data_IF_193027439732
#
_entry.id   IF_193027439732
#
_cell.length_a   1.000
_cell.length_b   1.000
_cell.length_c   1.000
_cell.angle_alpha   90.00
_cell.angle_beta   90.00
_cell.angle_gamma   90.00
#
_symmetry.space_group_name_H-M   'P 1'
#
loop_
_entity.id
_entity.type
_entity.pdbx_description
1 polymer ?
#
# COMPACT_ATOMS: atom_id res chain seq x y z
N UNK A 1 -23.22 -11.53 16.86
CA UNK A 1 -21.76 -12.25 15.79
C UNK A 1 -21.95 -11.24 14.58
N UNK A 2 -20.70 -10.65 14.20
CA UNK A 2 -20.79 -9.85 12.93
C UNK A 2 -21.03 -10.83 11.50
N UNK A 3 -21.70 -10.11 10.99
CA UNK A 3 -21.81 -11.32 9.76
C UNK A 3 -21.04 -11.17 8.83
N UNK A 4 -20.73 -12.73 8.55
CA UNK A 4 -19.10 -12.61 7.45
C UNK A 4 -19.48 -13.52 6.22
N UNK A 5 -18.74 -12.52 5.24
CA UNK A 5 -19.28 -12.69 4.02
C UNK A 5 -17.91 -13.59 3.53
N UNK A 6 -18.11 -14.46 2.44
CA UNK A 6 -16.69 -15.18 1.63
C UNK A 6 -17.00 -14.20 0.75
N UNK A 7 -15.57 -13.81 0.24
CA UNK A 7 -15.25 -12.71 -0.51
C UNK A 7 -13.67 -13.18 -1.28
N UNK A 8 -13.79 -12.67 -2.60
CA UNK A 8 -11.79 -12.56 -2.82
C UNK A 8 -11.36 -11.00 -2.14
N UNK A 9 -9.95 -11.11 -2.49
CA UNK A 9 -9.53 -10.20 -1.67
C UNK A 9 -9.86 -8.78 -2.66
N UNK A 10 -9.25 -9.12 -4.09
CA UNK A 10 -10.17 -7.93 -4.81
C UNK A 10 -11.63 -7.47 -4.43
N UNK A 11 -12.51 -8.37 -4.50
CA UNK A 11 -14.33 -7.63 -4.24
C UNK A 11 -14.04 -6.99 -2.96
N UNK A 12 -13.10 -7.22 -2.00
CA UNK A 12 -13.69 -7.11 -0.70
C UNK A 12 -12.72 -5.26 -0.81
N UNK A 13 -11.81 -5.39 -1.14
CA UNK A 13 -11.00 -3.68 -2.00
C UNK A 13 -12.41 -3.23 -2.41
N UNK A 14 -12.81 -3.81 -3.56
CA UNK A 14 -14.48 -2.52 -3.97
C UNK A 14 -15.33 -2.56 -3.03
N UNK A 15 -15.85 -3.49 -2.57
CA UNK A 15 -16.77 -2.88 -1.35
C UNK A 15 -16.24 -2.10 -0.49
N UNK A 16 -14.76 -2.18 0.25
CA UNK A 16 -14.60 -1.71 1.60
C UNK A 16 -14.11 0.07 0.97
N UNK A 17 -13.85 -0.07 -0.40
CA UNK A 17 -14.01 1.48 -0.93
C UNK A 17 -15.27 2.25 -1.28
N UNK A 18 -16.16 1.43 -1.41
CA UNK A 18 -17.76 1.92 -1.65
C UNK A 18 -18.28 2.15 -0.17
N UNK A 19 -17.82 1.01 0.94
CA UNK A 19 -18.29 1.79 2.44
C UNK A 19 -17.91 2.72 3.00
N UNK A 20 -16.72 2.85 2.25
CA UNK A 20 -15.59 3.99 2.56
C UNK A 20 -16.21 5.05 1.79
N UNK A 21 -17.10 5.30 1.45
CA UNK A 21 -17.56 6.68 0.60
C UNK A 21 -17.26 6.91 -0.87
N UNK A 22 -15.99 6.16 -1.63
CA UNK A 22 -15.64 6.53 -2.75
C UNK A 22 -17.04 6.41 -3.78
N UNK A 23 -16.94 7.14 -4.07
CA UNK A 23 -18.17 7.64 -5.55
C UNK A 23 -17.56 7.59 -6.78
N UNK A 24 -16.10 7.50 -7.17
CA UNK A 24 -15.98 8.02 -8.01
C UNK A 24 -14.49 6.70 -8.72
N UNK A 25 -14.88 5.83 -9.10
CA UNK A 25 -14.16 4.41 -9.36
C UNK A 25 -13.53 5.04 -11.08
N UNK A 26 -12.17 5.15 -11.60
CA UNK A 26 -11.79 5.43 -13.00
C UNK A 26 -10.56 4.18 -12.99
N UNK A 27 -10.93 3.05 -14.09
CA UNK A 27 -9.54 2.46 -14.33
C UNK A 27 -9.35 1.11 -15.69
N UNK A 28 -8.30 0.70 -15.61
CA UNK A 28 -8.18 0.28 -17.32
C UNK A 28 -7.66 -1.39 -16.60
N UNK A 29 -8.57 -2.15 -17.56
CA UNK A 29 -8.64 -3.62 -17.01
C UNK A 29 -7.05 -4.29 -16.92
N UNK A 30 -6.40 -5.08 -16.51
CA UNK A 30 -5.50 -5.81 -16.24
C UNK A 30 -5.21 -6.95 -15.43
N UNK A 31 -5.03 -8.08 -15.36
CA UNK A 31 -4.83 -9.10 -14.67
C UNK A 31 -3.66 -9.00 -13.76
N UNK A 32 -3.88 -8.92 -12.24
CA UNK A 32 -4.09 -9.91 -11.53
C UNK A 32 -5.42 -9.42 -10.63
N UNK A 33 -5.95 -7.89 -11.18
CA UNK A 33 -7.00 -7.07 -10.32
C UNK A 33 -8.31 -7.16 -10.85
N UNK A 34 -8.72 -7.98 -12.19
CA UNK A 34 -9.73 -7.77 -12.64
C UNK A 34 -11.32 -7.55 -11.80
N UNK A 35 -10.93 -8.27 -10.83
CA UNK A 35 -12.27 -8.42 -9.93
C UNK A 35 -12.66 -7.16 -9.47
N UNK A 36 -11.76 -6.44 -9.18
CA UNK A 36 -12.01 -5.00 -8.86
C UNK A 36 -12.72 -4.38 -9.79
N UNK A 37 -12.33 -3.46 -10.67
CA UNK A 37 -13.00 -2.92 -11.79
C UNK A 37 -14.81 -3.72 -12.29
N UNK A 38 -14.80 -4.86 -11.85
CA UNK A 38 -16.16 -5.74 -12.70
C UNK A 38 -17.10 -5.59 -11.01
N UNK A 39 -16.44 -5.27 -9.70
CA UNK A 39 -17.37 -5.44 -8.76
C UNK A 39 -17.88 -4.18 -8.32
N UNK A 40 -16.97 -3.06 -8.74
CA UNK A 40 -16.97 -1.73 -9.15
C UNK A 40 -18.27 -1.20 -10.66
N UNK A 41 -17.79 -1.74 -11.42
CA UNK A 41 -18.99 -1.81 -12.19
C UNK A 41 -20.62 -2.26 -11.94
N UNK A 42 -20.45 -3.29 -11.45
CA UNK A 42 -21.69 -3.46 -10.58
C UNK A 42 -22.23 -3.17 -9.21
N UNK A 43 -21.62 -2.54 -8.30
CA UNK A 43 -21.97 -2.17 -7.45
C UNK A 43 -21.91 -0.49 -6.91
N UNK A 44 -20.69 -0.22 -7.98
CA UNK A 44 -20.75 1.78 -7.82
C UNK A 44 -22.03 2.90 -8.41
N UNK A 45 -22.98 1.99 -9.39
CA UNK A 45 -24.23 2.72 -9.75
C UNK A 45 -25.25 2.49 -8.99
N UNK A 46 -25.32 1.34 -8.47
CA UNK A 46 -26.35 0.62 -7.12
C UNK A 46 -26.30 1.80 -5.91
N UNK A 47 -25.31 2.62 -6.03
CA UNK A 47 -25.00 3.50 -4.63
C UNK A 47 -24.79 4.27 -5.00
N UNK A 48 -25.35 5.29 -6.12
CA UNK A 48 -25.67 6.77 -7.04
C UNK A 48 -23.47 6.92 -7.16
N UNK A 49 -22.78 6.60 -7.50
CA UNK A 49 -21.48 6.57 -7.77
C UNK A 49 -21.11 6.40 -9.55
N UNK A 50 -20.14 7.00 -9.84
CA UNK A 50 -20.25 6.52 -11.12
C UNK A 50 -18.97 5.21 -10.97
N UNK A 51 -18.59 4.49 -12.10
CA UNK A 51 -18.00 3.97 -12.73
C UNK A 51 -17.44 4.25 -14.34
N UNK A 52 -15.88 4.51 -14.82
CA UNK A 52 -15.91 4.45 -15.99
C UNK A 52 -14.38 3.77 -16.31
N UNK A 53 -14.75 3.06 -17.42
CA UNK A 53 -13.71 2.21 -17.74
C UNK A 53 -12.67 2.93 -18.72
N UNK A 54 -11.53 3.34 -18.28
CA UNK A 54 -11.01 4.14 -19.02
C UNK A 54 -10.25 3.66 -20.27
N UNK A 55 -9.84 4.53 -21.68
CA UNK A 55 -8.86 3.85 -22.85
C UNK A 55 -7.51 3.48 -22.41
N UNK A 56 -7.42 4.15 -21.21
CA UNK A 56 -5.79 3.81 -20.89
C UNK A 56 -5.21 4.08 -19.17
N UNK A 57 -4.73 3.37 -18.50
CA UNK A 57 -4.13 4.10 -17.18
C UNK A 57 -3.85 5.33 -17.03
N UNK A 58 -2.98 5.91 -17.89
CA UNK A 58 -2.81 7.47 -18.37
C UNK A 58 -4.09 8.36 -18.03
N UNK A 59 -5.36 7.90 -19.06
CA UNK A 59 -6.44 8.54 -18.97
C UNK A 59 -7.14 8.32 -17.30
N UNK A 60 -6.83 7.09 -16.88
CA UNK A 60 -7.74 6.65 -15.82
C UNK A 60 -7.38 7.75 -14.34
N UNK A 61 -5.80 7.75 -14.45
CA UNK A 61 -5.16 8.74 -13.52
C UNK A 61 -5.41 9.95 -13.59
N UNK A 62 -5.16 10.56 -14.10
CA UNK A 62 -5.88 12.31 -14.82
C UNK A 62 -7.31 11.81 -14.54
N UNK A 63 -8.45 11.11 -14.35
CA UNK A 63 -9.62 11.25 -14.02
C UNK A 63 -9.31 10.91 -12.86
N UNK A 64 -8.93 10.05 -12.43
CA UNK A 64 -8.52 10.39 -10.74
C UNK A 64 -8.07 11.76 -10.07
N UNK A 65 -7.47 12.28 -10.74
CA UNK A 65 -7.07 13.94 -10.57
C UNK A 65 -8.30 14.57 -10.36
N UNK A 66 -8.89 14.61 -11.74
CA UNK A 66 -10.08 15.44 -11.60
C UNK A 66 -11.16 15.32 -10.34
N UNK A 67 -11.58 14.64 -10.22
CA UNK A 67 -12.77 13.67 -9.61
C UNK A 67 -12.00 14.37 -7.83
N UNK A 68 -10.77 13.95 -8.09
CA UNK A 68 -9.77 14.45 -6.10
C UNK A 68 -10.35 16.03 -5.99
N UNK A 69 -9.69 16.46 -7.31
CA UNK A 69 -9.44 17.77 -7.33
C UNK A 69 -10.97 18.78 -6.83
N UNK A 70 -12.24 18.06 -7.46
CA UNK A 70 -13.34 18.09 -7.04
C UNK A 70 -13.95 18.11 -5.77
N UNK A 71 -13.36 17.22 -4.72
CA UNK A 71 -13.33 17.10 -3.29
C UNK A 71 -14.23 15.75 -3.34
N UNK A 72 -14.22 14.74 -4.18
CA UNK A 72 -14.78 13.60 -4.22
C UNK A 72 -13.84 12.51 -3.58
N UNK A 73 -14.12 11.35 -2.94
CA UNK A 73 -13.34 10.21 -2.71
C UNK A 73 -13.57 9.09 -4.31
N UNK A 74 -12.24 9.18 -4.39
CA UNK A 74 -11.99 8.54 -5.93
C UNK A 74 -10.85 7.41 -5.72
N UNK A 75 -11.26 6.00 -6.45
CA UNK A 75 -9.68 5.43 -6.59
C UNK A 75 -9.76 4.74 -8.35
N UNK A 76 -8.73 4.20 -8.11
CA UNK A 76 -7.85 3.93 -9.05
C UNK A 76 -7.14 2.38 -9.16
N UNK A 77 -7.40 1.32 -9.37
CA UNK A 77 -7.00 0.15 -9.50
C UNK A 77 -5.59 -0.45 -10.98
N UNK A 78 -5.07 -0.92 -10.64
CA UNK A 78 -3.95 -1.64 -11.47
C UNK A 78 -3.18 -2.53 -11.05
N UNK A 79 -2.49 -3.34 -11.79
CA UNK A 79 -0.83 -3.99 -11.78
C UNK A 79 -0.02 -3.81 -12.48
N UNK A 80 1.34 -3.60 -11.38
CA UNK A 80 2.74 -3.47 -12.00
C UNK A 80 3.04 -2.80 -12.88
N UNK A 81 2.68 -2.95 -14.80
CA UNK A 81 3.22 -2.44 -15.50
C UNK A 81 1.83 -1.25 -15.66
N UNK A 82 0.87 -1.46 -15.61
CA UNK A 82 -0.39 -0.35 -15.43
C UNK A 82 -0.09 0.54 -14.22
N UNK A 83 0.50 0.55 -13.43
CA UNK A 83 0.94 1.45 -12.14
C UNK A 83 2.21 2.02 -12.86
N UNK A 84 3.03 1.44 -13.77
CA UNK A 84 4.26 2.04 -14.16
C UNK A 84 3.74 3.43 -14.97
N UNK A 85 2.74 2.72 -15.70
CA UNK A 85 2.09 3.86 -16.67
C UNK A 85 1.21 5.49 -16.16
N UNK A 86 0.73 5.18 -14.62
CA UNK A 86 0.32 6.23 -13.33
C UNK A 86 1.44 6.85 -13.40
N UNK A 87 2.67 7.00 -13.28
CA UNK A 87 3.55 7.23 -12.07
C UNK A 87 3.55 9.16 -12.69
N UNK A 88 3.60 9.80 -13.39
CA UNK A 88 3.47 10.88 -13.69
C UNK A 88 2.17 11.37 -13.26
N UNK A 89 0.82 11.08 -13.09
CA UNK A 89 -0.23 11.15 -12.55
C UNK A 89 -0.25 11.18 -10.95
N UNK A 90 0.21 10.30 -10.24
CA UNK A 90 0.66 9.89 -8.94
C UNK A 90 1.64 11.27 -8.39
N UNK A 91 3.13 11.54 -9.13
CA UNK A 91 3.35 12.66 -8.56
C UNK A 91 2.49 14.02 -8.52
N UNK A 92 1.85 14.25 -9.85
CA UNK A 92 0.60 15.53 -10.01
C UNK A 92 0.18 15.52 -9.23
N UNK A 93 -0.83 14.26 -8.69
CA UNK A 93 -1.39 14.31 -7.47
C UNK A 93 -1.05 14.56 -6.03
N UNK A 94 0.05 14.07 -5.86
CA UNK A 94 1.02 14.05 -4.67
C UNK A 94 1.34 15.79 -4.52
N UNK A 95 1.96 16.12 -5.99
CA UNK A 95 2.30 17.50 -5.92
C UNK A 95 0.85 18.92 -5.59
N UNK A 96 -0.11 18.41 -5.93
CA UNK A 96 -1.28 19.01 -6.02
C UNK A 96 -2.08 18.58 -4.44
N UNK A 97 -1.69 18.05 -3.59
CA UNK A 97 -1.78 17.79 -2.42
C UNK A 97 -3.44 17.17 -2.75
N UNK A 98 -3.67 16.13 -3.36
CA UNK A 98 -5.00 15.31 -3.92
C UNK A 98 -5.07 14.60 -3.30
N UNK A 99 -6.20 14.00 -2.05
CA UNK A 99 -6.07 12.61 -1.76
C UNK A 99 -6.94 11.58 -2.63
N UNK A 100 -6.58 10.59 -2.65
CA UNK A 100 -6.69 9.41 -3.31
C UNK A 100 -6.34 8.53 -3.31
N UNK A 101 -7.15 6.78 -3.75
CA UNK A 101 -6.29 6.23 -3.06
C UNK A 101 -6.41 5.10 -4.71
N UNK A 102 -4.90 4.72 -4.58
CA UNK A 102 -4.23 3.56 -5.58
C UNK A 102 -4.55 2.26 -5.28
N UNK A 103 -4.86 1.63 -6.19
CA UNK A 103 -4.42 -0.08 -5.25
C UNK A 103 -3.89 -0.62 -6.94
N UNK A 104 -2.36 -1.09 -6.41
CA UNK A 104 -1.62 -1.96 -6.83
C UNK A 104 -1.16 -3.58 -6.49
N UNK A 105 -2.20 -4.01 -7.77
CA UNK A 105 -2.42 -5.85 -7.57
C UNK A 105 -0.97 -6.23 -7.86
N UNK A 106 0.07 -6.68 -7.61
CA UNK A 106 1.25 -6.61 -7.86
C UNK A 106 1.54 -8.20 -8.68
N UNK A 107 2.21 -8.21 -10.01
CA UNK A 107 2.15 -9.50 -10.78
C UNK A 107 3.95 -9.43 -10.90
N UNK A 108 4.48 -10.50 -11.52
CA UNK A 108 5.50 -10.73 -11.88
C UNK A 108 6.07 -9.98 -13.20
N UNK A 109 7.36 -9.52 -12.87
CA UNK A 109 8.09 -8.63 -13.70
C UNK A 109 9.74 -8.90 -13.94
N UNK A 110 10.52 -8.14 -14.58
CA UNK A 110 9.98 -6.49 -15.24
C UNK A 110 9.57 -7.12 -16.66
N UNK A 111 9.09 -5.99 -17.16
CA UNK A 111 8.58 -5.73 -18.61
C UNK A 111 6.91 -6.22 -18.22
N UNK A 112 6.37 -7.13 -19.33
CA UNK A 112 5.10 -7.76 -19.14
C UNK A 112 4.95 -8.66 -18.24
N UNK A 113 5.92 -9.08 -18.13
CA UNK A 113 6.24 -10.06 -17.17
C UNK A 113 5.55 -11.62 -17.27
N UNK A 114 4.54 -11.70 -16.09
CA UNK A 114 3.41 -12.93 -16.16
C UNK A 114 2.47 -12.32 -14.94
N UNK A 115 1.60 -13.03 -14.95
CA UNK A 115 0.16 -12.88 -14.08
C UNK A 115 0.29 -13.32 -12.66
N UNK A 116 1.47 -14.06 -12.38
CA UNK A 116 0.92 -14.77 -11.04
C UNK A 116 1.45 -13.61 -10.13
N UNK A 117 1.53 -13.60 -9.02
CA UNK A 117 1.75 -12.56 -8.06
C UNK A 117 2.93 -12.52 -7.45
N UNK A 118 3.11 -10.91 -7.16
CA UNK A 118 4.82 -10.83 -7.09
C UNK A 118 5.14 -9.74 -5.89
N UNK A 119 6.26 -9.17 -5.46
CA UNK A 119 6.54 -8.46 -4.66
C UNK A 119 7.65 -7.31 -5.15
N UNK A 120 7.97 -7.34 -6.24
CA UNK A 120 8.92 -6.67 -7.37
C UNK A 120 8.80 -5.06 -7.35
N UNK A 121 7.34 -4.83 -7.11
CA UNK A 121 7.11 -2.91 -7.05
C UNK A 121 7.48 -2.22 -5.89
N UNK A 122 8.21 -3.19 -4.70
CA UNK A 122 8.75 -2.55 -3.79
C UNK A 122 8.80 -1.06 -3.61
N UNK A 123 9.89 -0.71 -4.46
CA UNK A 123 10.82 0.58 -4.55
C UNK A 123 9.90 1.17 -5.42
N UNK A 124 8.86 1.35 -6.24
CA UNK A 124 8.51 1.78 -7.17
C UNK A 124 7.02 2.35 -6.21
N UNK A 125 6.85 1.49 -4.84
CA UNK A 125 5.46 1.75 -4.68
C UNK A 125 6.19 3.13 -3.16
N UNK A 126 7.30 2.21 -2.75
CA UNK A 126 7.73 3.18 -1.60
C UNK A 126 8.93 4.29 -1.90
N UNK A 127 9.75 4.74 -2.77
CA UNK A 127 10.22 5.44 -3.25
C UNK A 127 9.98 6.26 -4.56
N UNK A 128 8.51 5.82 -5.18
CA UNK A 128 8.36 7.06 -6.06
C UNK A 128 8.66 6.11 -7.49
N UNK A 129 8.05 6.39 -8.60
CA UNK A 129 8.22 6.06 -9.93
C UNK A 129 8.12 7.39 -10.88
N UNK A 130 7.46 8.37 -10.20
CA UNK A 130 7.40 10.12 -11.04
C UNK A 130 8.53 10.63 -10.51
N UNK A 131 8.63 11.94 -10.89
CA UNK A 131 9.22 13.26 -11.13
C UNK A 131 8.63 13.96 -9.40
N UNK A 132 10.40 14.66 -8.95
CA UNK A 132 10.34 15.12 -7.79
C UNK A 132 9.76 14.70 -6.87
N UNK A 133 10.28 15.62 -5.08
CA UNK A 133 9.99 15.17 -3.98
C UNK A 133 8.95 15.52 -3.70
N UNK A 134 8.44 13.56 -3.44
CA UNK A 134 7.03 13.37 -3.23
C UNK A 134 7.06 11.48 -2.09
N UNK A 135 6.27 11.92 -1.54
CA UNK A 135 5.48 10.22 -0.91
C UNK A 135 4.44 10.34 -1.05
N UNK A 136 3.83 8.23 -1.20
CA UNK A 136 2.86 8.13 -1.64
C UNK A 136 2.98 6.98 0.09
N UNK A 137 1.85 7.12 0.77
CA UNK A 137 1.08 6.20 1.87
C UNK A 137 0.94 4.91 1.67
N UNK A 138 1.90 3.90 1.39
CA UNK A 138 1.82 2.60 1.08
C UNK A 138 1.58 1.60 1.95
N UNK A 139 0.14 0.86 1.96
CA UNK A 139 0.00 -0.05 3.00
C UNK A 139 -0.37 -1.81 2.20
N UNK A 140 0.29 -2.63 2.78
CA UNK A 140 0.09 -3.80 2.37
C UNK A 140 -0.51 -4.58 3.23
N UNK A 141 -1.35 -5.43 2.88
CA UNK A 141 -2.09 -6.05 3.72
C UNK A 141 -1.79 -7.40 3.15
N UNK A 142 -2.00 -8.28 4.57
CA UNK A 142 -1.72 -9.66 4.26
C UNK A 142 -2.73 -10.78 4.71
N UNK A 143 -4.64 -9.91 4.41
CA UNK A 143 -5.54 -11.51 4.25
C UNK A 143 -6.36 -10.45 3.88
N UNK A 144 -7.35 -10.79 2.90
CA UNK A 144 -8.74 -10.80 2.49
C UNK A 144 -9.68 -9.73 3.88
N UNK A 145 -9.19 -9.95 4.89
CA UNK A 145 -10.14 -9.02 6.03
C UNK A 145 -9.00 -7.55 5.78
N UNK A 146 -8.18 -7.61 5.99
CA UNK A 146 -6.97 -6.40 5.99
C UNK A 146 -7.39 -6.23 4.68
N UNK A 147 -7.44 -6.47 3.87
CA UNK A 147 -7.78 -5.63 2.18
C UNK A 147 -8.79 -4.67 2.61
N UNK A 148 -9.89 -5.26 3.54
CA UNK A 148 -11.08 -4.17 3.23
C UNK A 148 -10.58 -3.11 4.42
N UNK A 149 -9.92 -3.62 6.00
CA UNK A 149 -9.52 -2.92 6.61
C UNK A 149 -8.69 -1.78 6.14
N UNK A 150 -7.75 -2.19 5.20
CA UNK A 150 -6.69 -0.86 4.66
C UNK A 150 -7.27 -0.36 4.21
N UNK A 151 -8.26 -0.90 3.06
CA UNK A 151 -8.68 0.20 2.33
C UNK A 151 -9.53 1.24 2.89
N UNK A 152 -10.34 0.86 3.72
CA UNK A 152 -11.19 2.12 4.39
C UNK A 152 -10.04 3.09 5.01
N UNK A 153 -9.00 2.52 6.32
CA UNK A 153 -7.98 3.68 6.25
C UNK A 153 -7.47 4.11 5.56
N UNK A 154 -6.82 3.61 4.04
CA UNK A 154 -6.55 4.13 2.93
C UNK A 154 -7.06 5.45 2.32
N UNK A 155 -8.24 5.46 3.03
CA UNK A 155 -9.24 6.75 2.42
C UNK A 155 -9.64 8.02 3.29
N UNK A 156 -9.17 7.09 4.63
CA UNK A 156 -8.96 8.22 5.69
C UNK A 156 -7.84 9.03 6.23
N UNK A 157 -6.67 7.93 5.63
CA UNK A 157 -5.18 9.03 5.86
C UNK A 157 -5.21 10.02 4.69
N UNK A 158 -6.14 9.50 3.17
CA UNK A 158 -5.77 10.36 2.36
C UNK A 158 -6.41 11.85 2.80
N UNK A 159 -7.74 11.76 2.96
CA UNK A 159 -8.47 13.00 3.27
C UNK A 159 -7.63 13.52 4.57
N UNK A 160 -7.84 13.02 5.64
CA UNK A 160 -6.57 13.44 6.51
C UNK A 160 -5.57 14.47 6.24
N UNK A 161 -4.74 14.15 5.67
CA UNK A 161 -3.73 14.56 5.14
C UNK A 161 -3.21 15.15 3.99
N UNK A 162 -3.96 14.89 2.81
CA UNK A 162 -4.16 15.35 1.74
C UNK A 162 -3.57 15.17 1.01
N UNK A 163 -3.14 13.32 0.85
CA UNK A 163 -2.03 12.67 0.48
C UNK A 163 -2.14 11.68 -0.49
N UNK A 164 -1.99 10.97 -1.35
CA UNK A 164 -2.34 9.74 -2.34
C UNK A 164 -2.16 8.70 -1.09
N UNK A 165 -2.63 7.46 -1.21
CA UNK A 165 -2.31 6.22 -0.42
C UNK A 165 -2.34 5.37 -1.55
N UNK A 166 -1.40 4.24 -1.53
CA UNK A 166 -1.52 3.25 -1.95
C UNK A 166 -1.65 2.05 -1.46
N UNK A 167 -2.77 1.00 -2.17
CA UNK A 167 -2.98 -0.51 -1.24
C UNK A 167 -2.04 -1.43 -2.20
N UNK A 168 -0.83 -1.59 -1.52
CA UNK A 168 -0.07 -2.79 -2.21
C UNK A 168 -0.44 -4.27 -1.72
N UNK A 169 -1.26 -4.97 -2.72
CA UNK A 169 -1.29 -6.18 -2.35
C UNK A 169 -0.27 -6.94 -3.76
N UNK A 170 -0.70 -8.43 -3.31
CA UNK A 170 -0.04 -9.58 -4.89
C UNK A 170 -1.24 -10.37 -5.20
N UNK A 171 -1.50 -10.70 -6.54
CA UNK A 171 -2.36 -11.54 -7.47
C UNK A 171 -2.68 -12.35 -6.58
N UNK A 172 -1.67 -13.03 -5.36
CA UNK A 172 -2.24 -14.44 -5.08
C UNK A 172 -3.35 -13.89 -3.82
N UNK A 173 -3.02 -12.79 -3.34
CA UNK A 173 -3.80 -11.88 -2.30
C UNK A 173 -5.11 -11.90 -2.91
N UNK A 174 -5.15 -11.05 -4.13
CA UNK A 174 -5.97 -10.68 -4.46
C UNK A 174 -7.22 -11.63 -5.12
N UNK A 175 -7.11 -12.75 -5.37
CA UNK A 175 -7.80 -14.02 -6.00
C UNK A 175 -7.64 -15.22 -4.97
N UNK A 176 -7.44 -14.90 -3.74
CA UNK A 176 -7.66 -15.50 -2.71
C UNK A 176 -9.05 -15.42 -1.91
N UNK A 177 -10.20 -16.30 -1.63
CA UNK A 177 -11.07 -16.19 -0.72
C UNK A 177 -10.93 -16.26 0.98
N UNK A 178 -11.47 -15.90 1.55
CA UNK A 178 -11.71 -15.61 3.00
C UNK A 178 -12.83 -15.25 3.35
N UNK A 179 -13.67 -15.48 4.92
CA UNK A 179 -14.46 -15.08 5.55
C UNK A 179 -13.95 -13.61 6.00
N UNK A 180 -14.77 -12.76 5.22
CA UNK A 180 -14.41 -11.13 5.95
C UNK A 180 -16.15 -10.59 6.43
N UNK A 181 -15.62 -9.82 7.36
CA UNK A 181 -16.58 -8.67 7.79
C UNK A 181 -16.33 -7.08 7.01
N UNK A 182 -17.52 -6.67 6.57
CA UNK A 182 -17.87 -6.21 5.40
C UNK A 182 -17.40 -4.50 6.88
N UNK A 183 -16.97 -3.44 6.86
CA UNK A 183 -16.66 -2.21 7.37
C UNK A 183 -18.53 -1.64 7.27
N UNK A 184 -18.66 -0.98 8.08
CA UNK A 184 -19.91 0.15 7.94
C UNK A 184 -19.65 0.99 7.12
N UNK A 185 -20.93 1.13 6.32
CA UNK A 185 -20.48 2.99 6.04
C UNK A 185 -20.14 3.93 6.22
N UNK A 186 -19.37 4.56 5.71
CA UNK A 186 -19.87 5.86 6.17
C UNK A 186 -20.43 6.74 5.56
N UNK A 187 -20.95 7.34 6.75
CA UNK A 187 -22.40 8.35 6.80
C UNK A 187 -21.84 9.98 6.25
N UNK A 188 -21.16 10.21 7.32
CA UNK A 188 -20.73 11.63 7.11
C UNK A 188 -18.94 12.02 6.31
N UNK A 189 -18.83 12.39 5.04
CA UNK A 189 -17.67 12.42 4.17
C UNK A 189 -16.82 14.15 5.06
N UNK A 190 -15.55 14.14 6.08
CA UNK A 190 -15.17 15.60 6.11
C UNK A 190 -15.68 16.54 5.14
N UNK A 191 -15.55 17.54 5.31
CA UNK A 191 -15.57 18.74 4.38
C UNK A 191 -14.58 19.12 3.77
N UNK A 192 -14.43 19.51 2.24
CA UNK A 192 -13.07 20.05 1.69
C UNK A 192 -13.30 21.40 1.25
N UNK A 193 -12.89 22.09 1.69
CA UNK A 193 -13.28 23.67 1.58
C UNK A 193 -12.22 24.03 0.56
N UNK A 194 -11.10 22.81 0.13
CA UNK A 194 -10.17 23.41 -1.05
C UNK A 194 -11.05 22.88 -2.46
N UNK A 195 -11.91 21.89 -2.61
CA UNK A 195 -11.94 21.40 -3.42
C UNK A 195 -13.11 22.62 -4.76
N UNK A 196 -12.52 22.33 -5.54
CA UNK A 196 -12.96 22.43 -6.98
C UNK A 196 -14.23 22.76 -7.15
N UNK A 197 -15.22 23.61 -6.75
CA UNK A 197 -17.18 23.16 -6.54
C UNK A 197 -17.40 24.47 -7.25
N UNK A 198 -17.29 25.22 -8.10
CA UNK A 198 -17.00 26.18 -8.90
C UNK A 198 -16.44 27.61 -8.22
N UNK A 199 -16.87 28.67 -8.84
CA UNK A 199 -16.31 30.27 -8.56
C UNK A 199 -16.84 30.38 -7.53
N UNK A 200 -16.53 30.61 -6.66
CA UNK A 200 -16.93 31.49 -5.61
C UNK A 200 -16.10 32.51 -4.99
N UNK A 201 -16.79 33.78 -4.36
CA UNK A 201 -15.93 35.07 -4.37
C UNK A 201 -15.14 34.93 -3.19
N UNK A 202 -15.33 33.90 -2.05
CA UNK A 202 -14.94 34.10 -0.97
C UNK A 202 -13.24 32.48 -1.01
N UNK A 203 -13.74 32.39 -2.63
CA UNK A 203 -12.53 31.09 -2.33
C UNK A 203 -11.39 31.91 -2.63
N UNK A 204 -9.90 31.64 -1.38
CA UNK A 204 -9.11 32.08 -1.41
C UNK A 204 -7.37 31.39 -1.80
N UNK A 205 -8.06 29.90 -2.19
CA UNK A 205 -7.25 28.68 -2.39
C UNK A 205 -7.78 27.91 -3.83
N UNK A 206 -6.64 27.85 -4.71
CA UNK A 206 -6.80 27.02 -5.68
C UNK A 206 -5.79 25.48 -5.48
N UNK A 207 -6.28 25.19 -6.18
CA UNK A 207 -5.36 23.92 -6.48
C UNK A 207 -4.28 24.15 -7.03
N UNK A 208 -2.91 23.63 -7.14
CA UNK A 208 -1.66 24.05 -7.63
C UNK A 208 -0.96 22.87 -8.11
N UNK A 209 -0.99 23.63 -9.68
CA UNK A 209 -0.81 22.65 -10.81
C UNK A 209 0.69 22.71 -11.07
N UNK A 210 0.60 24.05 -11.42
CA UNK A 210 2.26 24.61 -11.65
C UNK A 210 2.51 25.41 -10.23
N UNK A 211 3.52 26.14 -10.31
CA UNK A 211 4.40 26.52 -9.11
C UNK A 211 5.49 27.65 -9.86
N UNK A 212 5.59 28.89 -9.78
CA UNK A 212 6.24 30.29 -10.21
C UNK A 212 7.90 30.37 -9.39
N UNK A 213 8.72 29.76 -10.39
CA UNK A 213 10.48 30.12 -9.68
C UNK A 213 9.74 31.67 -9.46
N UNK A 214 9.92 32.22 -8.11
CA UNK A 214 10.10 33.43 -7.84
C UNK A 214 11.38 33.58 -6.57
N UNK A 215 12.44 34.24 -7.06
CA UNK A 215 13.07 34.85 -5.76
C UNK A 215 14.29 33.51 -5.48
N UNK A 216 14.99 33.80 -4.71
CA UNK A 216 15.92 32.40 -3.92
C UNK A 216 15.01 31.59 -3.06
N UNK A 217 13.53 32.08 -2.37
CA UNK A 217 12.94 30.99 -1.84
C UNK A 217 11.36 30.39 -2.50
N UNK A 218 11.47 30.47 -3.96
CA UNK A 218 10.68 29.85 -5.13
C UNK A 218 9.55 29.46 -4.55
N UNK A 219 8.39 29.44 -4.84
CA UNK A 219 7.40 29.02 -4.51
C UNK A 219 7.13 27.51 -4.60
N UNK A 220 7.51 26.66 -5.30
CA UNK A 220 8.11 25.80 -5.56
C UNK A 220 9.02 24.89 -4.39
N UNK A 221 9.79 25.31 -3.99
CA UNK A 221 10.62 25.25 -2.67
C UNK A 221 10.04 25.08 -1.24
N UNK A 222 9.36 26.52 -1.13
CA UNK A 222 7.85 26.71 -0.19
C UNK A 222 7.42 25.28 0.03
N UNK A 223 6.56 25.19 -1.19
CA UNK A 223 5.86 24.24 -1.47
C UNK A 223 6.12 22.38 -1.00
N UNK A 224 7.25 22.47 -1.70
CA UNK A 224 8.04 21.08 -1.72
C UNK A 224 8.07 21.53 0.02
N UNK A 225 8.54 22.09 1.30
CA UNK A 225 8.91 22.09 2.29
C UNK A 225 7.82 21.63 3.03
N UNK A 226 6.70 22.78 2.36
CA UNK A 226 5.11 21.87 3.35
C UNK A 226 4.67 20.46 2.94
N UNK A 227 5.28 19.99 2.17
CA UNK A 227 5.24 18.54 2.05
C UNK A 227 5.60 17.42 2.51
N UNK A 228 6.60 17.75 2.71
CA UNK A 228 7.79 17.17 3.67
C UNK A 228 7.41 17.63 5.40
N UNK A 229 7.16 18.68 5.89
CA UNK A 229 6.08 18.77 6.97
C UNK A 229 4.87 17.77 7.28
N UNK A 230 4.46 18.09 6.22
CA UNK A 230 2.88 16.98 6.30
C UNK A 230 3.39 15.46 6.47
N UNK A 231 3.80 15.03 5.56
CA UNK A 231 4.82 13.70 5.56
C UNK A 231 5.72 13.61 6.99
N UNK A 232 6.08 14.13 7.73
CA UNK A 232 6.63 14.39 9.07
C UNK A 232 5.85 13.78 10.10
N UNK A 233 4.50 14.16 10.08
CA UNK A 233 3.29 13.97 10.38
C UNK A 233 2.89 12.52 10.22
N UNK A 234 3.11 12.18 9.02
CA UNK A 234 2.54 10.87 8.24
C UNK A 234 3.21 10.18 9.25
N UNK A 235 4.41 9.94 9.07
CA UNK A 235 5.68 9.19 9.88
C UNK A 235 5.44 8.78 11.58
N UNK A 236 5.08 9.63 12.03
CA UNK A 236 4.73 9.73 13.20
C UNK A 236 3.64 9.49 13.82
N UNK A 237 2.45 9.37 13.15
CA UNK A 237 1.13 9.11 13.51
C UNK A 237 0.33 7.82 12.51
N UNK A 238 1.36 7.18 11.52
CA UNK A 238 0.46 6.37 10.54
C UNK A 238 1.40 5.17 10.05
N UNK A 239 2.01 5.29 11.30
CA UNK A 239 2.99 3.50 11.26
C UNK A 239 2.10 2.57 11.31
N UNK A 240 2.38 1.25 10.45
CA UNK A 240 1.43 0.17 11.31
C UNK A 240 2.24 -0.70 11.16
N UNK A 241 2.43 -2.02 11.65
CA UNK A 241 2.97 -3.12 11.69
C UNK A 241 2.52 -4.43 12.83
N UNK A 242 3.12 -5.76 12.63
CA UNK A 242 2.49 -7.06 13.75
C UNK A 242 3.76 -7.25 13.99
N UNK A 243 4.26 -7.65 15.24
CA UNK A 243 5.38 -8.56 15.85
C UNK A 243 4.39 -9.60 16.06
N UNK A 244 5.11 -10.70 16.12
CA UNK A 244 4.42 -12.32 16.47
C UNK A 244 5.81 -13.38 17.02
N UNK A 245 5.47 -13.29 18.12
CA UNK A 245 6.63 -13.86 18.87
C UNK A 245 8.14 -13.49 18.95
N UNK A 246 7.88 -12.40 18.97
CA UNK A 246 9.28 -11.55 18.95
C UNK A 246 10.15 -11.08 20.17
N UNK A 247 9.46 -11.13 21.00
CA UNK A 247 9.60 -10.58 22.38
C UNK A 247 10.98 -11.60 23.20
N UNK A 248 11.14 -12.91 22.49
CA UNK A 248 12.28 -13.52 23.24
C UNK A 248 13.19 -14.43 21.85
N UNK A 249 12.89 -13.98 20.54
CA UNK A 249 13.09 -14.45 19.14
C UNK A 249 14.96 -14.10 19.30
N UNK A 250 15.48 -15.23 19.10
CA UNK A 250 16.76 -15.71 18.40
C UNK A 250 16.99 -14.93 16.93
N UNK A 251 15.96 -15.49 16.49
CA UNK A 251 15.60 -15.43 14.71
C UNK A 251 14.60 -14.16 14.50
N UNK A 252 14.62 -13.39 13.93
CA UNK A 252 13.46 -12.65 13.57
C UNK A 252 13.08 -12.57 11.80
N UNK A 253 12.31 -13.47 11.46
CA UNK A 253 12.08 -13.06 9.74
C UNK A 253 11.33 -12.06 9.50
N UNK A 254 11.25 -11.35 8.55
CA UNK A 254 10.51 -10.06 8.39
C UNK A 254 9.93 -10.13 6.77
N UNK A 255 8.94 -10.23 6.71
CA UNK A 255 7.99 -10.28 5.80
C UNK A 255 7.00 -9.18 5.90
N UNK A 256 6.23 -9.37 4.24
CA UNK A 256 5.06 -8.91 4.17
C UNK A 256 3.97 -9.40 3.12
N UNK A 257 2.90 -9.07 3.07
CA UNK A 257 1.67 -9.94 2.34
C UNK A 257 1.91 -10.72 1.87
N UNK A 258 1.79 -11.97 1.42
CA UNK A 258 1.69 -13.39 1.22
C UNK A 258 3.36 -14.23 2.19
N UNK A 259 4.21 -13.35 1.70
CA UNK A 259 5.33 -14.08 2.33
C UNK A 259 4.94 -14.02 3.60
N UNK A 260 4.35 -12.70 4.76
CA UNK A 260 4.27 -12.69 6.33
C UNK A 260 3.39 -13.94 6.48
N UNK A 261 2.65 -14.59 5.64
CA UNK A 261 1.42 -15.75 6.13
C UNK A 261 2.13 -16.84 5.71
N UNK A 262 3.16 -17.12 5.10
CA UNK A 262 4.20 -17.85 4.87
C UNK A 262 5.41 -18.14 6.67
N UNK A 263 5.57 -17.29 6.39
CA UNK A 263 7.15 -16.84 7.84
C UNK A 263 6.31 -16.76 8.74
N UNK A 264 4.91 -16.96 8.98
CA UNK A 264 4.12 -17.18 9.78
C UNK A 264 3.75 -18.76 10.41
N UNK A 265 3.83 -19.51 9.17
CA UNK A 265 3.67 -20.76 9.46
C UNK A 265 4.89 -21.14 9.72
N UNK A 266 6.09 -20.71 9.23
CA UNK A 266 7.55 -21.22 9.45
C UNK A 266 7.73 -21.07 10.58
N UNK A 267 7.43 -19.86 11.30
CA UNK A 267 7.89 -19.70 13.06
C UNK A 267 7.07 -20.92 13.89
N UNK A 268 5.71 -20.94 13.64
CA UNK A 268 5.57 -21.81 14.56
C UNK A 268 6.23 -23.26 13.94
N UNK A 269 6.60 -23.95 12.99
CA UNK A 269 7.40 -25.34 12.99
C UNK A 269 8.80 -24.74 13.45
N UNK A 270 9.24 -23.73 13.18
CA UNK A 270 10.68 -23.71 14.08
C UNK A 270 10.33 -23.68 16.02
N UNK A 271 9.73 -22.99 16.13
CA UNK A 271 8.98 -22.77 17.30
C UNK A 271 8.33 -24.43 18.19
N UNK A 272 8.41 -25.22 17.35
CA UNK A 272 8.09 -26.51 17.73
C UNK A 272 9.31 -27.45 17.58
N UNK A 273 9.94 -27.27 16.96
CA UNK A 273 11.50 -27.58 17.07
C UNK A 273 12.79 -26.80 18.40
N UNK A 274 11.80 -26.21 18.93
CA UNK A 274 12.63 -25.47 20.23
C UNK A 274 13.61 -24.57 19.52
N UNK A 275 13.62 -23.77 18.42
CA UNK A 275 14.05 -22.77 17.57
C UNK A 275 13.08 -21.35 17.93
N UNK A 276 13.80 -20.60 19.01
CA UNK A 276 13.23 -19.19 19.08
C UNK A 276 13.51 -18.45 18.21
N UNK A 277 12.33 -18.40 16.89
CA UNK A 277 12.07 -17.40 15.90
C UNK A 277 10.76 -16.69 15.86
N UNK A 278 10.52 -15.16 15.66
CA UNK A 278 9.52 -14.39 15.68
C UNK A 278 9.32 -13.96 14.05
N UNK A 279 8.28 -13.54 14.18
CA UNK A 279 7.98 -12.41 12.92
C UNK A 279 7.69 -11.15 13.02
N UNK A 280 8.34 -9.84 11.97
CA UNK A 280 8.18 -8.14 12.29
C UNK A 280 7.09 -8.38 10.75
N UNK A 281 6.06 -8.15 10.52
CA UNK A 281 5.27 -7.46 9.45
C UNK A 281 5.04 -6.35 9.46
N UNK A 282 5.74 -5.55 8.58
CA UNK A 282 5.51 -3.98 8.41
C UNK A 282 4.17 -4.26 7.52
N UNK A 283 3.02 -3.69 8.04
CA UNK A 283 1.57 -3.45 7.24
C UNK A 283 1.70 -2.06 6.00
N UNK A 284 2.09 -0.88 7.26
CA UNK A 284 2.91 -0.12 6.68
C UNK A 284 4.17 -0.27 5.59
N UNK A 285 4.30 0.16 4.25
CA UNK A 285 5.55 0.33 3.92
C UNK A 285 6.27 1.75 3.60
N UNK A 286 5.64 2.49 3.62
CA UNK A 286 5.83 3.81 3.70
C UNK A 286 4.31 5.09 4.88
N UNK A 287 4.67 5.40 6.02
CA UNK A 287 5.93 5.68 6.19
C UNK A 287 6.34 3.91 6.71
N UNK A 288 7.84 3.80 7.01
CA UNK A 288 8.20 2.55 7.31
C UNK A 288 8.46 2.27 8.90
N UNK A 289 7.68 1.23 9.66
CA UNK A 289 7.47 1.36 11.06
C UNK A 289 9.10 0.52 11.68
N UNK A 290 9.61 1.91 12.01
CA UNK A 290 11.16 1.85 12.26
C UNK A 290 11.05 0.94 13.53
N UNK A 291 10.41 2.23 14.54
CA UNK A 291 10.66 1.68 16.20
C UNK A 291 10.55 0.38 16.44
N UNK A 292 8.72 0.17 15.51
CA UNK A 292 8.43 -1.38 15.77
C UNK A 292 9.45 -2.14 15.74
N UNK A 293 10.35 -2.20 14.44
CA UNK A 293 11.54 -2.84 14.04
C UNK A 293 12.73 -3.56 15.00
N UNK A 294 12.88 -2.29 15.49
CA UNK A 294 13.96 -1.99 16.57
C UNK A 294 13.25 -3.18 17.46
N UNK A 295 11.89 -2.94 18.04
CA UNK A 295 11.89 -3.25 19.61
C UNK A 295 11.78 -4.91 18.90
N UNK A 296 11.01 -5.23 18.00
CA UNK A 296 10.91 -6.46 17.06
C UNK A 296 12.44 -7.72 17.33
N UNK A 297 13.14 -6.89 17.15
CA UNK A 297 14.65 -7.06 17.13
C UNK A 297 15.64 -7.11 18.05
N UNK A 298 14.99 -6.58 19.08
CA UNK A 298 15.75 -6.17 20.60
C UNK A 298 16.41 -7.21 20.80
N UNK A 299 16.55 -8.94 20.92
CA UNK A 299 16.82 -9.79 21.29
C UNK A 299 17.15 -10.65 19.95
N UNK A 300 17.22 -10.21 19.04
CA UNK A 300 17.62 -10.68 17.36
C UNK A 300 18.86 -11.03 17.13
N UNK A 301 19.65 -12.44 16.79
CA UNK A 301 20.50 -12.48 16.80
C UNK A 301 20.93 -12.14 15.11
N UNK A 302 20.22 -12.56 14.61
CA UNK A 302 19.78 -12.55 12.94
C UNK A 302 18.57 -11.90 12.28
N UNK A 303 18.34 -11.44 11.02
CA UNK A 303 16.58 -11.24 10.75
C UNK A 303 17.23 -11.92 9.10
N UNK A 304 16.09 -12.74 8.82
CA UNK A 304 16.26 -13.15 7.71
C UNK A 304 14.83 -12.81 7.36
N UNK A 305 14.99 -11.74 5.59
CA UNK A 305 14.02 -11.01 5.23
C UNK A 305 13.58 -12.01 4.29
N UNK A 306 12.41 -11.94 3.99
CA UNK A 306 12.02 -13.13 2.75
C UNK A 306 10.57 -12.27 1.94
N UNK A 307 11.20 -12.24 0.44
CA UNK A 307 10.29 -11.60 0.15
C UNK A 307 9.93 -12.38 -1.16
N UNK A 308 9.24 -12.26 -2.49
CA UNK A 308 8.77 -12.47 -3.76
C UNK A 308 9.57 -11.45 -4.63
N UNK A 309 10.53 -10.83 -4.42
CA UNK A 309 11.59 -10.69 -4.98
C UNK A 309 12.94 -10.68 -5.00
N UNK A 310 13.93 -9.89 -5.55
CA UNK A 310 14.86 -10.42 -5.62
C UNK A 310 15.95 -8.64 -4.57
N UNK A 311 15.12 -8.71 -3.66
CA UNK A 311 15.71 -8.45 -2.88
C UNK A 311 15.21 -6.53 -2.83
N UNK A 312 13.98 -6.10 -2.22
CA UNK A 312 13.99 -4.53 -1.71
C UNK A 312 13.65 -4.28 -0.38
N UNK A 313 12.68 -4.91 0.24
CA UNK A 313 12.47 -4.67 1.22
C UNK A 313 13.67 -4.83 2.30
N UNK A 314 14.43 -5.99 1.74
CA UNK A 314 15.57 -5.83 2.46
C UNK A 314 16.82 -4.97 3.11
N UNK A 315 16.52 -3.60 1.84
CA UNK A 315 17.19 -2.77 1.88
C UNK A 315 17.14 -1.78 3.10
N UNK A 316 15.59 -1.58 3.27
CA UNK A 316 14.64 -0.84 4.47
C UNK A 316 14.89 -1.61 5.74
N UNK A 317 14.96 -3.18 5.67
CA UNK A 317 15.34 -4.00 6.78
C UNK A 317 16.99 -3.50 7.37
N UNK A 318 17.97 -3.40 6.43
CA UNK A 318 19.24 -2.77 6.78
C UNK A 318 19.38 -1.86 6.84
N UNK A 319 18.05 -0.70 6.57
CA UNK A 319 18.38 0.83 6.91
C UNK A 319 17.98 1.21 8.49
N UNK A 320 16.51 0.44 8.52
CA UNK A 320 16.03 0.75 10.03
C UNK A 320 16.06 -0.14 10.89
N UNK A 321 16.83 -1.87 10.77
CA UNK A 321 17.12 -2.56 11.90
C UNK A 321 18.28 -1.75 13.11
N UNK A 322 18.45 -0.41 12.55
CA UNK A 322 19.76 -0.05 13.13
C UNK A 322 20.97 -0.66 13.67
N UNK A 323 22.28 -0.39 14.75
CA UNK A 323 23.23 -1.07 14.59
C UNK A 323 22.92 -2.29 15.74
N UNK A 324 21.86 -2.83 16.26
CA UNK A 324 21.13 -3.68 16.96
C UNK A 324 21.27 -4.93 16.17
N UNK A 325 21.06 -5.32 15.06
CA UNK A 325 21.17 -6.70 14.52
C UNK A 325 22.14 -6.35 12.95
N UNK A 326 23.44 -6.56 12.99
CA UNK A 326 24.25 -6.17 11.92
C UNK A 326 24.35 -7.49 11.14
N UNK A 327 23.31 -8.36 11.38
CA UNK A 327 23.39 -9.65 10.75
C UNK A 327 21.95 -9.99 10.08
N UNK A 328 21.61 -9.28 8.72
CA UNK A 328 20.41 -9.19 8.04
C UNK A 328 20.69 -9.97 6.48
N UNK A 329 20.03 -11.59 6.62
CA UNK A 329 20.04 -11.72 5.45
C UNK A 329 18.75 -11.53 4.15
N UNK A 330 18.48 -12.71 3.89
CA UNK A 330 17.84 -12.38 2.52
C UNK A 330 17.45 -13.86 1.82
N UNK A 331 16.35 -13.85 1.41
CA UNK A 331 15.77 -15.14 0.62
C UNK A 331 14.37 -14.52 -0.02
N UNK A 332 14.84 -14.57 -1.35
CA UNK A 332 13.62 -13.98 -2.54
C UNK A 332 13.42 -14.92 -3.73
N UNK A 333 12.21 -15.24 -3.94
CA UNK A 333 11.77 -15.94 -5.11
C UNK A 333 10.84 -15.09 -6.04
N UNK A 334 11.45 -14.72 -7.38
CA UNK A 334 10.78 -13.70 -8.20
C UNK A 334 9.94 -14.50 -8.88
N UNK A 335 9.34 -13.95 -10.26
CA UNK A 335 8.29 -13.95 -11.45
C UNK A 335 7.26 -14.95 -10.95
N UNK A 336 6.60 -14.92 -9.63
CA UNK A 336 5.04 -15.58 -8.99
C UNK A 336 5.50 -16.84 -8.24
N UNK A 337 6.56 -16.93 -7.82
CA UNK A 337 6.56 -18.26 -6.96
C UNK A 337 6.68 -17.79 -5.21
N UNK A 338 5.83 -18.78 -4.72
CA UNK A 338 5.61 -18.24 -3.55
C UNK A 338 6.53 -19.21 -2.73
N UNK A 339 7.21 -18.31 -1.43
CA UNK A 339 8.68 -19.17 -0.72
C UNK A 339 7.68 -20.03 0.22
N UNK A 340 8.70 -21.30 -0.10
CA UNK A 340 8.06 -22.33 0.85
C UNK A 340 8.34 -22.15 2.26
N UNK A 341 7.60 -22.77 3.15
CA UNK A 341 7.57 -23.06 4.65
C UNK A 341 8.86 -23.94 4.50
N UNK A 342 9.35 -25.11 4.00
CA UNK A 342 10.37 -26.23 4.29
C UNK A 342 11.63 -25.29 4.23
N UNK A 343 11.83 -24.36 2.88
CA UNK A 343 13.27 -23.68 2.52
C UNK A 343 13.20 -22.92 3.63
N UNK A 344 12.10 -21.89 4.08
CA UNK A 344 12.59 -20.63 4.97
C UNK A 344 12.74 -21.30 6.49
N UNK A 345 12.22 -22.55 6.61
CA UNK A 345 12.46 -23.20 8.38
C UNK A 345 14.14 -24.11 7.98
N UNK A 346 14.70 -24.74 6.61
CA UNK A 346 15.96 -24.82 6.60
C UNK A 346 17.13 -24.14 6.67
N UNK A 347 16.57 -22.80 5.92
CA UNK A 347 17.55 -21.40 6.09
C UNK A 347 17.59 -20.79 7.62
N UNK A 348 16.44 -20.82 8.45
CA UNK A 348 16.52 -20.39 9.98
C UNK A 348 17.52 -21.19 10.76
N UNK A 349 17.59 -22.90 10.35
CA UNK A 349 17.95 -24.05 10.86
C UNK A 349 19.80 -23.80 10.63
N UNK A 350 19.78 -23.23 9.48
CA UNK A 350 21.28 -23.18 9.09
C UNK A 350 22.32 -22.19 9.97
N UNK A 351 21.27 -21.76 10.31
CA UNK A 351 21.90 -20.26 11.40
C UNK A 351 22.58 -21.17 12.79
N UNK A 352 21.58 -21.89 13.35
CA UNK A 352 21.64 -22.69 14.80
C UNK A 352 23.38 -23.30 14.73
#
# INVERSE_FOLDING_TARGET
MANKVLMKGNEAIGEAAIRAGCKYYFAYPITPQNEIPAYMAKRLPEVGGTFLQAESEIAAINMVMGASAAGARCMTSSSSPGISLKQEGISYISGAELPAVVVNMMRGGPGLGNIAGAQGDYFQATRGGGNGDYHVVVIAPGTVQEMADCTVKAFEIADKYRVMCMILGDGYLGQMSEPCVLPEPVENLPAKPWALTGKTADRKQNILMSLKLSGVDGELNAHTKKLFENYAKIQDNETMSESYMCEDADFVLAAYGTCARVCKKAVKVLREQGIKAGLFRPISLWPFPQKELEKACENAKKILTVEMSMGQMVQDIKLYSGHKVSDVDFYGEPGGIIPSVDVIVEKVKSYV
#
